data_IF_961701211730
#
_entry.id   IF_961701211730
#
_cell.length_a   1.000
_cell.length_b   1.000
_cell.length_c   1.000
_cell.angle_alpha   90.00
_cell.angle_beta   90.00
_cell.angle_gamma   90.00
#
_symmetry.space_group_name_H-M   'P 1'
#
loop_
_entity.id
_entity.type
_entity.pdbx_description
1 polymer ?
#
# COMPACT_ATOMS: atom_id res chain seq x y z
N UNK A 1 17.52 -52.30 -20.90
CA UNK A 1 17.56 -50.83 -21.27
C UNK A 1 16.76 -49.72 -20.88
N UNK A 2 16.93 -49.35 -19.62
CA UNK A 2 16.07 -48.73 -19.04
C UNK A 2 15.37 -47.21 -19.55
N UNK A 3 14.08 -46.85 -18.98
CA UNK A 3 12.85 -45.96 -19.87
C UNK A 3 13.24 -44.58 -19.64
N UNK A 4 13.62 -43.42 -20.03
CA UNK A 4 13.82 -42.26 -19.93
C UNK A 4 12.29 -42.01 -20.46
N UNK A 5 11.53 -41.41 -19.66
CA UNK A 5 10.15 -41.10 -19.33
C UNK A 5 10.46 -39.45 -19.73
N UNK A 6 10.33 -38.44 -20.56
CA UNK A 6 10.21 -37.49 -20.87
C UNK A 6 8.84 -37.02 -19.80
N UNK A 7 9.85 -35.81 -18.68
CA UNK A 7 8.46 -35.94 -17.34
C UNK A 7 8.39 -34.53 -18.06
N UNK A 8 6.62 -34.38 -17.96
CA UNK A 8 6.34 -32.44 -18.85
C UNK A 8 6.07 -31.73 -17.56
N UNK A 9 7.32 -30.99 -18.27
CA UNK A 9 7.43 -29.64 -17.31
C UNK A 9 5.51 -29.40 -16.67
N UNK A 10 5.83 -29.46 -15.36
CA UNK A 10 4.52 -28.74 -14.59
C UNK A 10 3.66 -27.26 -15.41
N UNK A 11 2.65 -27.03 -15.67
CA UNK A 11 2.36 -25.55 -16.40
C UNK A 11 3.03 -24.59 -15.37
N UNK A 12 3.61 -23.91 -16.03
CA UNK A 12 4.16 -23.13 -14.66
C UNK A 12 2.93 -22.48 -14.07
N UNK A 13 3.10 -22.51 -12.46
CA UNK A 13 2.43 -21.96 -11.43
C UNK A 13 1.79 -20.48 -11.96
N UNK A 14 0.76 -20.46 -12.52
CA UNK A 14 0.24 -19.08 -12.55
C UNK A 14 0.92 -17.75 -12.15
N UNK A 15 1.63 -17.29 -12.29
CA UNK A 15 2.59 -16.00 -11.39
C UNK A 15 1.55 -15.66 -10.90
N UNK A 16 1.20 -15.57 -9.67
CA UNK A 16 0.37 -14.39 -8.70
C UNK A 16 0.44 -13.10 -9.11
N UNK A 17 -1.11 -12.49 -10.11
CA UNK A 17 -0.40 -10.82 -10.24
C UNK A 17 -0.37 -9.81 -9.32
N UNK A 18 0.98 -9.79 -8.99
CA UNK A 18 1.45 -8.87 -8.23
C UNK A 18 0.64 -7.05 -8.56
N UNK A 19 -0.16 -6.86 -7.64
CA UNK A 19 -0.45 -5.44 -7.60
C UNK A 19 0.65 -4.77 -7.21
N UNK A 20 1.35 -3.62 -7.72
CA UNK A 20 2.08 -2.84 -7.38
C UNK A 20 1.83 -1.15 -7.80
N UNK A 21 2.45 -0.25 -7.28
CA UNK A 21 2.28 0.82 -7.48
C UNK A 21 3.67 1.17 -7.27
N UNK A 22 4.20 2.45 -7.48
CA UNK A 22 5.15 3.35 -7.53
C UNK A 22 5.21 4.81 -6.63
N UNK A 23 5.54 4.78 -5.56
CA UNK A 23 5.55 5.59 -4.79
C UNK A 23 6.85 6.05 -4.32
N UNK A 24 6.86 7.33 -5.07
CA UNK A 24 7.44 8.53 -4.62
C UNK A 24 7.93 8.74 -3.02
N UNK A 25 9.14 8.73 -2.30
CA UNK A 25 9.57 9.24 -1.20
C UNK A 25 10.75 10.08 -1.04
N UNK A 26 10.56 10.93 -0.01
CA UNK A 26 11.44 11.95 0.53
C UNK A 26 12.48 11.27 1.68
N UNK A 27 12.54 10.13 1.92
CA UNK A 27 13.19 9.77 3.17
C UNK A 27 14.47 9.36 2.89
N UNK A 28 15.46 9.23 4.60
CA UNK A 28 16.36 9.21 4.59
C UNK A 28 17.57 8.90 3.63
N UNK A 29 17.19 7.51 2.58
CA UNK A 29 17.67 6.78 1.77
C UNK A 29 17.67 7.80 0.66
N UNK A 30 17.17 8.95 0.73
CA UNK A 30 17.22 9.33 -0.61
C UNK A 30 15.61 9.62 -1.17
N UNK A 31 15.84 10.65 -2.20
CA UNK A 31 14.90 11.14 -3.13
C UNK A 31 14.73 9.80 -4.40
N UNK A 32 13.47 9.00 -4.11
CA UNK A 32 13.59 7.88 -5.20
C UNK A 32 11.96 7.68 -5.39
N UNK A 33 11.66 6.91 -5.97
CA UNK A 33 10.34 6.21 -6.70
C UNK A 33 10.89 4.83 -6.10
N UNK A 34 9.69 4.25 -5.44
CA UNK A 34 10.02 2.70 -4.92
C UNK A 34 8.82 1.94 -5.66
N UNK A 35 8.87 0.66 -6.54
CA UNK A 35 7.85 -0.22 -6.05
C UNK A 35 7.19 -0.57 -4.80
N UNK A 36 6.14 -0.86 -4.79
CA UNK A 36 5.25 -1.10 -3.34
C UNK A 36 4.42 -2.02 -3.73
N UNK A 37 4.04 -3.02 -3.12
CA UNK A 37 2.98 -3.88 -2.94
C UNK A 37 1.52 -3.41 -2.45
N UNK A 38 0.58 -3.22 -3.22
CA UNK A 38 -0.69 -3.27 -2.91
C UNK A 38 -1.71 -4.53 -2.28
N UNK A 39 -1.82 -4.61 -1.14
CA UNK A 39 -1.96 -5.56 -0.26
C UNK A 39 -4.19 -5.41 -0.26
N UNK A 40 -4.30 -4.57 -0.62
CA UNK A 40 -5.96 -4.65 -0.86
C UNK A 40 -6.40 -3.38 -0.07
N UNK A 41 -7.66 -3.27 0.08
CA UNK A 41 -8.15 -2.05 0.55
C UNK A 41 -9.18 -2.03 2.29
N UNK A 42 -10.02 -0.79 2.48
CA UNK A 42 -10.10 -0.82 3.88
C UNK A 42 -11.34 0.24 3.31
N UNK A 43 -12.95 -0.32 3.12
CA UNK A 43 -13.93 0.68 3.12
C UNK A 43 -14.61 0.49 4.56
N UNK A 44 -14.85 1.52 5.12
CA UNK A 44 -15.90 1.77 6.27
C UNK A 44 -17.41 1.21 5.99
N UNK A 45 -18.21 0.98 7.00
CA UNK A 45 -19.39 0.87 6.53
C UNK A 45 -20.50 1.60 5.31
N UNK A 46 -20.40 3.20 5.85
CA UNK A 46 -21.00 4.02 4.67
C UNK A 46 -20.41 3.72 3.32
N UNK A 47 -19.17 3.12 3.15
CA UNK A 47 -18.57 3.77 1.79
C UNK A 47 -17.90 4.86 1.76
N UNK A 48 -18.22 5.89 2.36
CA UNK A 48 -17.54 7.50 2.65
C UNK A 48 -15.86 7.36 2.87
N UNK A 49 -15.68 6.47 4.05
CA UNK A 49 -14.60 6.37 3.90
C UNK A 49 -13.40 5.13 2.79
N UNK A 50 -12.59 5.37 2.11
CA UNK A 50 -12.02 4.29 1.56
C UNK A 50 -10.35 4.44 1.54
N UNK A 51 -9.66 3.61 1.68
CA UNK A 51 -7.97 3.62 2.03
C UNK A 51 -7.83 2.65 1.41
N UNK A 52 -6.70 2.59 0.67
CA UNK A 52 -5.49 1.23 0.19
C UNK A 52 -4.99 0.90 1.48
N UNK A 53 -4.22 -0.07 1.34
CA UNK A 53 -3.11 -0.98 1.86
C UNK A 53 -2.05 -1.13 1.18
N UNK A 54 -0.83 -0.59 1.36
CA UNK A 54 0.32 -0.13 0.62
C UNK A 54 1.63 -0.78 1.79
N UNK A 55 2.25 -2.18 1.40
CA UNK A 55 3.46 -2.67 2.11
C UNK A 55 4.99 -1.88 1.72
N UNK A 56 5.38 -1.42 2.62
CA UNK A 56 6.75 -0.34 2.13
C UNK A 56 7.84 -1.88 2.40
N UNK A 57 9.02 -2.18 0.63
CA UNK A 57 9.82 -3.13 0.90
C UNK A 57 10.76 -2.97 1.27
N UNK A 58 11.23 -2.17 2.30
CA UNK A 58 12.02 -1.81 2.76
C UNK A 58 12.47 -1.77 4.36
N UNK A 59 10.97 -1.80 5.16
CA UNK A 59 10.91 -2.24 6.20
C UNK A 59 9.64 -3.12 6.41
N UNK A 60 8.85 -3.56 5.38
CA UNK A 60 7.62 -4.30 5.95
C UNK A 60 6.78 -3.49 6.18
N UNK A 61 6.31 -2.36 6.90
CA UNK A 61 5.32 -1.89 7.49
C UNK A 61 4.57 -1.73 6.22
N UNK A 62 3.01 -1.74 6.79
CA UNK A 62 2.20 -1.82 5.88
C UNK A 62 1.08 -0.78 6.11
N UNK A 63 1.57 0.54 5.37
CA UNK A 63 0.91 1.19 5.14
C UNK A 63 -0.39 1.65 5.09
N UNK A 64 -1.47 2.25 5.54
CA UNK A 64 -3.24 2.61 5.16
C UNK A 64 -2.81 4.05 4.52
N UNK A 65 -2.99 4.13 3.10
CA UNK A 65 -3.16 5.34 3.17
C UNK A 65 -4.90 6.14 2.58
N UNK A 66 -4.65 7.31 2.53
CA UNK A 66 -5.88 7.83 2.00
C UNK A 66 -5.52 8.67 0.82
N UNK A 67 -5.99 8.73 -0.58
CA UNK A 67 -5.55 8.70 -1.44
C UNK A 67 -6.38 10.68 -1.87
N UNK A 68 -5.36 11.04 -2.22
CA UNK A 68 -5.26 12.58 -2.98
C UNK A 68 -5.29 12.62 -4.24
N UNK A 69 -6.46 11.96 -5.34
CA UNK A 69 -6.21 12.07 -6.42
C UNK A 69 -5.72 13.56 -7.65
N UNK A 70 -5.84 15.01 -6.72
CA UNK A 70 -5.99 15.88 -7.47
C UNK A 70 -4.45 15.68 -7.54
N UNK A 71 -4.14 15.89 -6.05
CA UNK A 71 -2.48 16.26 -5.73
C UNK A 71 -1.48 15.08 -6.08
N UNK A 72 -2.06 14.01 -6.54
CA UNK A 72 -1.10 12.58 -6.39
C UNK A 72 -0.69 12.12 -5.18
N UNK A 73 -1.21 12.70 -4.14
CA UNK A 73 -0.72 12.15 -3.05
C UNK A 73 -1.29 10.87 -2.38
N UNK A 74 -0.05 10.48 -1.40
CA UNK A 74 -1.01 9.30 -0.45
C UNK A 74 -0.92 9.74 0.82
N UNK A 75 -1.50 9.87 1.27
CA UNK A 75 -1.86 10.40 2.99
C UNK A 75 -1.58 9.33 3.80
N UNK A 76 -0.42 8.57 4.34
CA UNK A 76 -0.64 7.97 5.72
C UNK A 76 -1.12 7.90 7.23
N UNK A 77 -2.57 7.22 6.44
CA UNK A 77 -3.72 7.09 8.05
C UNK A 77 -3.22 6.33 9.37
N UNK A 78 -2.55 5.55 9.07
CA UNK A 78 -2.11 4.44 9.80
C UNK A 78 -0.93 3.25 9.21
N UNK A 79 -0.36 2.08 10.13
CA UNK A 79 0.36 1.61 10.52
C UNK A 79 -0.36 -0.06 10.64
N UNK A 80 -0.52 -1.10 9.31
CA UNK A 80 -1.28 -2.15 10.10
C UNK A 80 -0.47 -3.34 10.41
N UNK A 81 -1.26 -4.46 10.60
CA UNK A 81 -0.37 -5.62 11.47
C UNK A 81 -1.39 -6.64 10.56
N UNK A 82 -2.74 -6.48 10.02
CA UNK A 82 -3.22 -7.47 8.97
C UNK A 82 -2.67 -7.74 7.72
N UNK A 83 -2.60 -9.41 7.67
CA UNK A 83 -1.67 -10.30 7.00
C UNK A 83 -2.58 -10.02 5.68
N UNK A 84 -1.33 -10.34 4.45
CA UNK A 84 -2.03 -10.02 3.38
C UNK A 84 -3.26 -11.15 2.67
N UNK A 85 -3.69 -12.05 2.91
CA UNK A 85 -4.60 -13.16 3.23
C UNK A 85 -6.07 -12.56 3.55
N UNK A 86 -5.96 -11.36 4.61
CA UNK A 86 -7.14 -11.28 5.07
C UNK A 86 -8.04 -10.70 4.02
N UNK A 87 -7.16 -9.80 2.96
CA UNK A 87 -7.46 -8.83 1.38
C UNK A 87 -8.12 -9.71 1.02
N UNK A 88 -9.07 -9.90 1.42
CA UNK A 88 -10.40 -11.22 0.59
C UNK A 88 -11.55 -10.80 0.40
N UNK A 89 -12.25 -9.68 0.35
CA UNK A 89 -13.43 -8.94 0.24
C UNK A 89 -14.54 -9.58 1.24
N UNK A 90 -14.48 -10.51 2.24
CA UNK A 90 -15.47 -11.18 2.61
C UNK A 90 -15.19 -10.78 4.14
N UNK A 91 -13.76 -10.49 4.60
CA UNK A 91 -12.96 -10.17 6.28
C UNK A 91 -13.51 -8.78 6.41
N UNK A 92 -13.68 -8.62 7.53
CA UNK A 92 -13.45 -7.12 8.22
C UNK A 92 -12.54 -7.09 9.58
N UNK A 93 -12.09 -6.11 10.06
CA UNK A 93 -11.57 -5.28 10.77
C UNK A 93 -12.11 -4.21 11.64
N UNK A 94 -11.59 -3.93 12.82
CA UNK A 94 -11.96 -2.88 13.63
C UNK A 94 -10.97 -1.96 14.06
N UNK A 95 -11.32 -0.76 13.82
CA UNK A 95 -9.92 -0.06 13.71
C UNK A 95 -10.84 1.62 14.40
N UNK A 96 -10.56 1.89 15.70
CA UNK A 96 -10.64 3.40 16.64
C UNK A 96 -12.58 2.73 16.71
N UNK A 97 -13.15 1.69 17.10
CA UNK A 97 -14.26 1.15 17.12
C UNK A 97 -14.72 1.20 16.30
N UNK A 98 -14.35 1.41 15.02
CA UNK A 98 -15.31 1.71 13.61
C UNK A 98 -14.99 0.20 12.48
N UNK A 99 -15.70 -0.17 12.64
CA UNK A 99 -15.92 -1.73 11.59
C UNK A 99 -15.64 -1.41 10.00
N UNK A 100 -14.58 -2.21 9.25
CA UNK A 100 -13.97 -1.77 7.96
C UNK A 100 -13.95 -3.13 7.51
N UNK A 101 -14.59 -2.92 6.15
CA UNK A 101 -14.52 -4.36 5.35
C UNK A 101 -13.11 -4.31 4.62
N UNK A 102 -12.72 -5.36 4.50
CA UNK A 102 -11.05 -5.61 3.41
C UNK A 102 -11.89 -6.04 2.79
N UNK A 103 -11.19 -5.35 1.44
CA UNK A 103 -11.43 -5.16 0.20
C UNK A 103 -9.80 -6.24 -0.89
N UNK A 104 -10.25 -6.74 -1.73
CA UNK A 104 -8.78 -7.40 -2.32
C UNK A 104 -8.11 -6.08 -3.33
N UNK A 105 -6.90 -6.84 -3.63
CA UNK A 105 -6.07 -6.09 -4.20
C UNK A 105 -6.24 -4.53 -5.36
N UNK A 106 -6.99 -6.14 -5.86
CA UNK A 106 -7.95 -5.47 -7.63
C UNK A 106 -9.25 -4.13 -7.16
N UNK A 107 -9.82 -4.45 -5.69
CA UNK A 107 -10.57 -3.31 -5.41
C UNK A 107 -9.71 -2.35 -4.69
N UNK A 108 -8.55 -2.19 -4.57
CA UNK A 108 -7.78 -1.21 -4.35
C UNK A 108 -7.12 -0.44 -5.88
N UNK A 109 -6.78 -1.43 -6.51
CA UNK A 109 -6.48 -1.00 -7.90
C UNK A 109 -7.11 0.32 -8.70
N UNK A 110 -8.53 -0.53 -8.39
CA UNK A 110 -10.10 0.26 -9.00
C UNK A 110 -9.98 1.82 -8.44
N UNK A 111 -9.45 2.16 -6.66
CA UNK A 111 -9.98 2.90 -6.54
C UNK A 111 -8.55 3.87 -6.48
N UNK A 112 -7.20 3.51 -7.52
CA UNK A 112 -5.95 4.39 -7.43
C UNK A 112 -6.62 4.50 -9.40
N UNK A 113 -7.97 4.61 -9.54
CA UNK A 113 -7.99 4.59 -11.16
C UNK A 113 -6.74 4.59 -12.04
N UNK A 114 -6.37 2.93 -12.06
CA UNK A 114 -5.48 3.35 -13.28
C UNK A 114 -4.04 3.93 -13.07
N UNK A 115 -4.11 4.88 -12.22
CA UNK A 115 -3.07 5.66 -11.69
C UNK A 115 -1.91 4.86 -10.81
N UNK A 116 -0.32 4.53 -11.28
CA UNK A 116 0.71 3.64 -11.10
C UNK A 116 1.60 4.47 -10.21
N UNK A 117 1.90 5.75 -10.21
CA UNK A 117 2.90 6.91 -9.86
C UNK A 117 1.86 7.86 -8.47
N UNK A 118 2.49 8.01 -7.86
CA UNK A 118 2.33 9.00 -6.12
C UNK A 118 3.25 8.75 -5.77
N UNK A 119 3.02 9.93 -4.65
CA UNK A 119 3.72 10.61 -3.86
C UNK A 119 3.56 10.35 -2.35
N UNK A 120 4.58 10.11 -1.77
CA UNK A 120 4.21 10.11 -0.24
C UNK A 120 4.15 11.10 0.53
N UNK A 121 3.37 11.52 1.20
CA UNK A 121 3.04 12.59 2.13
C UNK A 121 3.96 12.52 3.68
N UNK A 122 5.47 12.90 3.29
CA UNK A 122 6.02 12.61 4.47
C UNK A 122 5.69 13.32 5.41
N UNK A 123 4.96 14.40 5.74
CA UNK A 123 4.27 14.66 7.46
C UNK A 123 3.14 13.50 7.61
N UNK A 124 2.57 13.16 7.13
CA UNK A 124 1.44 11.82 7.01
C UNK A 124 2.19 10.54 7.31
N UNK A 125 3.49 10.73 6.75
CA UNK A 125 4.17 9.08 7.55
C UNK A 125 4.32 9.26 8.74
N UNK A 126 5.37 10.75 9.13
CA UNK A 126 5.78 10.78 10.78
C UNK A 126 4.95 10.96 11.02
N UNK A 127 4.31 11.38 11.16
CA UNK A 127 2.76 11.15 12.10
C UNK A 127 1.88 10.02 12.49
N UNK A 128 2.09 8.91 11.43
CA UNK A 128 1.69 7.57 11.91
C UNK A 128 2.66 6.97 12.30
N UNK A 129 4.23 6.95 11.99
CA UNK A 129 5.31 6.34 12.58
C UNK A 129 5.09 6.61 14.31
N UNK A 130 5.34 8.14 14.49
CA UNK A 130 4.91 8.57 16.00
C UNK A 130 4.50 8.11 16.53
N UNK A 131 2.48 7.96 15.87
CA UNK A 131 1.64 7.17 17.19
C UNK A 131 1.91 5.88 17.09
N UNK A 132 2.39 5.17 15.64
CA UNK A 132 2.62 3.78 16.02
C UNK A 132 3.27 3.52 17.09
N UNK A 133 4.82 4.04 17.44
CA UNK A 133 6.05 4.11 18.25
C UNK A 133 5.01 4.56 19.85
N UNK A 134 4.28 5.17 19.94
CA UNK A 134 3.38 5.46 21.17
C UNK A 134 2.21 4.93 21.26
N UNK A 135 1.55 3.95 20.59
CA UNK A 135 0.47 3.04 20.23
C UNK A 135 0.80 1.51 20.08
N UNK A 136 0.51 0.73 20.98
CA UNK A 136 0.70 -0.60 20.93
C UNK A 136 -0.15 -1.64 19.97
N UNK A 137 -0.90 -0.59 19.23
CA UNK A 137 -2.29 -0.82 18.07
C UNK A 137 -2.69 0.23 17.10
N UNK A 138 -3.08 -0.75 16.11
CA UNK A 138 -3.27 0.18 15.09
C UNK A 138 -4.85 1.18 15.21
N UNK A 139 -4.14 2.66 15.03
CA UNK A 139 -5.15 3.47 15.23
C UNK A 139 -4.99 4.57 13.89
N UNK A 140 -5.74 5.20 13.55
CA UNK A 140 -5.65 5.88 12.26
C UNK A 140 -5.52 8.05 13.19
N UNK A 141 -4.41 8.24 12.49
CA UNK A 141 -4.12 9.75 12.22
C UNK A 141 -4.98 10.63 12.04
N UNK A 142 -5.30 12.09 12.15
CA UNK A 142 -5.80 12.75 11.49
C UNK A 142 -5.97 12.88 10.23
N UNK A 143 -7.15 13.53 9.41
CA UNK A 143 -6.88 13.61 8.53
C UNK A 143 -5.72 14.23 7.52
N UNK A 144 -5.84 15.31 8.35
CA UNK A 144 -4.54 16.38 7.35
C UNK A 144 -3.64 17.26 8.20
N UNK A 145 -2.79 17.34 7.84
CA UNK A 145 -1.68 17.96 8.48
C UNK A 145 -1.52 19.31 7.45
N UNK A 146 -1.98 20.92 7.96
CA UNK A 146 -1.73 21.43 6.75
C UNK A 146 -0.46 22.25 6.53
N UNK A 147 0.14 22.09 5.50
CA UNK A 147 1.74 21.95 4.95
C UNK A 147 1.59 22.44 3.13
N UNK A 148 3.03 22.69 2.82
CA UNK A 148 2.91 22.67 1.57
C UNK A 148 3.46 21.46 1.09
N UNK A 149 2.51 20.34 0.38
CA UNK A 149 2.86 19.46 -0.25
C UNK A 149 3.52 19.71 -1.76
N UNK A 150 4.77 18.32 -2.09
CA UNK A 150 4.69 18.09 -3.25
C UNK A 150 3.57 17.83 -4.29
N UNK A 151 3.62 18.57 -5.33
CA UNK A 151 2.54 17.60 -6.47
C UNK A 151 3.17 17.24 -7.48
N UNK A 152 4.57 17.46 -7.64
CA UNK A 152 5.25 16.73 -8.78
C UNK A 152 6.41 15.93 -8.45
N UNK A 153 6.48 15.06 -9.12
CA UNK A 153 7.98 14.30 -8.95
C UNK A 153 8.93 14.41 -9.35
N UNK A 154 10.81 15.10 -9.01
CA UNK A 154 11.47 15.29 -9.92
C UNK A 154 11.62 14.67 -11.46
N UNK A 155 12.34 15.14 -12.61
CA UNK A 155 12.34 14.02 -13.16
C UNK A 155 13.63 13.56 -12.50
N UNK A 156 14.10 12.01 -13.47
CA UNK A 156 15.48 11.48 -13.60
C UNK A 156 15.32 10.79 -11.86
N UNK A 157 14.63 10.60 -11.39
CA UNK A 157 14.34 10.23 -9.63
C UNK A 157 14.95 8.54 -10.17
N UNK A 158 15.74 8.01 -9.08
CA UNK A 158 16.01 6.68 -9.58
C UNK A 158 14.67 5.65 -8.76
N UNK A 159 14.91 4.66 -9.37
CA UNK A 159 13.45 3.76 -9.43
C UNK A 159 14.13 2.48 -9.04
N UNK A 160 13.45 2.13 -8.16
CA UNK A 160 13.55 1.04 -7.12
C UNK A 160 12.54 -0.06 -7.46
N UNK A 161 12.69 -1.36 -7.83
CA UNK A 161 12.09 -1.99 -8.71
C UNK A 161 11.56 -3.24 -7.44
N UNK A 162 10.79 -3.88 -7.09
CA UNK A 162 10.27 -5.03 -6.13
C UNK A 162 11.45 -6.40 -6.75
N UNK A 163 11.59 -7.19 -6.00
CA UNK A 163 12.68 -8.39 -6.33
C UNK A 163 11.77 -9.41 -6.79
N UNK A 164 12.49 -10.09 -8.08
CA UNK A 164 11.16 -10.83 -8.67
C UNK A 164 11.35 -12.38 -8.03
#
# INVERSE_FOLDING_TARGET
MERSRLVPAAPAQSARVRHSIFIYTEEQRGNQMVESLVLGMLSDISGSEKLIVVQDPHHGFKYVYRIDHESSNLDAAAITELDASVFNGKSSTEINAMSYRLGTPENAMKLLRGKTHWIQDKGSVLSVLLQNAAARKTRFAPPRIERERMRKVPEGVPVELLPA
#
